data_IF_657320676833
#
_entry.id   IF_657320676833
#
_cell.length_a   1.000
_cell.length_b   1.000
_cell.length_c   1.000
_cell.angle_alpha   90.00
_cell.angle_beta   90.00
_cell.angle_gamma   90.00
#
_symmetry.space_group_name_H-M   'P 1'
#
loop_
_entity.id
_entity.type
_entity.pdbx_description
1 polymer ?
#
# COMPACT_ATOMS: atom_id res chain seq x y z
N UNK A 1 -40.60 -17.59 -5.47
CA UNK A 1 -39.48 -17.25 -6.38
C UNK A 1 -37.95 -17.08 -5.54
N UNK A 2 -37.51 -18.26 -4.96
CA UNK A 2 -36.18 -18.80 -4.54
C UNK A 2 -35.14 -17.88 -5.68
N UNK A 3 -34.22 -17.12 -4.67
CA UNK A 3 -33.16 -16.07 -4.85
C UNK A 3 -32.36 -17.61 -5.66
N UNK A 4 -31.91 -17.66 -7.18
CA UNK A 4 -30.72 -18.88 -7.34
C UNK A 4 -29.49 -18.44 -6.34
N UNK A 5 -28.81 -19.81 -5.98
CA UNK A 5 -27.78 -20.16 -5.05
C UNK A 5 -26.30 -19.06 -5.54
N UNK A 6 -25.68 -18.34 -4.77
CA UNK A 6 -24.30 -17.96 -5.04
C UNK A 6 -23.67 -18.41 -5.56
N UNK A 7 -23.42 -18.10 -7.17
CA UNK A 7 -22.35 -18.86 -8.03
C UNK A 7 -20.87 -18.65 -7.30
N UNK A 8 -20.08 -19.80 -7.43
CA UNK A 8 -18.85 -19.49 -7.12
C UNK A 8 -17.75 -18.47 -7.64
N UNK A 9 -17.57 -17.47 -6.49
CA UNK A 9 -17.26 -16.35 -7.39
C UNK A 9 -15.32 -16.60 -7.26
N UNK A 10 -14.73 -15.93 -8.12
CA UNK A 10 -13.52 -15.79 -7.74
C UNK A 10 -12.92 -14.33 -7.02
N UNK A 11 -12.15 -14.88 -5.98
CA UNK A 11 -11.46 -13.36 -5.25
C UNK A 11 -10.25 -13.28 -5.60
N UNK A 12 -10.04 -12.20 -6.29
CA UNK A 12 -8.64 -11.63 -6.72
C UNK A 12 -7.61 -11.71 -5.42
N UNK A 13 -6.15 -11.93 -5.58
CA UNK A 13 -5.20 -11.93 -4.46
C UNK A 13 -5.65 -10.34 -3.70
N UNK A 14 -4.91 -10.20 -2.99
CA UNK A 14 -4.79 -8.69 -2.10
C UNK A 14 -4.13 -8.67 -0.89
N UNK A 15 -3.30 -7.37 -0.62
CA UNK A 15 -3.03 -7.36 0.60
C UNK A 15 -4.17 -7.57 2.14
N UNK A 16 -3.19 -8.71 2.85
CA UNK A 16 -3.89 -9.35 4.11
C UNK A 16 -3.63 -8.01 5.13
N UNK A 17 -2.24 -8.12 5.56
CA UNK A 17 -2.00 -7.21 6.25
C UNK A 17 -0.45 -6.16 5.90
N UNK A 18 -0.39 -5.28 6.83
CA UNK A 18 1.28 -4.94 6.38
C UNK A 18 1.81 -4.18 8.27
N UNK A 19 3.19 -4.07 8.35
CA UNK A 19 3.59 -4.26 9.34
C UNK A 19 4.95 -3.61 9.23
N UNK A 20 5.10 -2.41 10.18
CA UNK A 20 6.57 -1.77 10.45
C UNK A 20 6.66 -1.85 11.67
N UNK A 21 7.83 -2.80 12.15
CA UNK A 21 8.37 -3.03 13.64
C UNK A 21 9.51 -2.53 13.30
N UNK A 22 10.37 -2.38 14.81
CA UNK A 22 11.85 -2.61 15.13
C UNK A 22 11.75 -3.10 16.40
N UNK A 23 12.86 -4.50 16.51
CA UNK A 23 12.43 -5.21 17.56
C UNK A 23 14.03 -4.15 18.62
N UNK A 24 14.19 -3.45 18.51
CA UNK A 24 14.99 -2.50 19.60
C UNK A 24 14.28 -1.76 20.24
N UNK A 25 13.41 -1.26 19.80
CA UNK A 25 12.39 -0.74 20.65
C UNK A 25 11.35 -1.39 21.92
N UNK A 26 11.40 -2.39 21.62
CA UNK A 26 11.07 -3.51 23.23
C UNK A 26 11.73 -5.01 23.18
N UNK A 27 12.91 -4.77 23.36
CA UNK A 27 13.75 -5.57 24.12
C UNK A 27 13.12 -6.79 25.22
N UNK A 28 12.17 -6.56 25.74
CA UNK A 28 11.40 -7.14 26.95
C UNK A 28 10.25 -7.74 26.45
N UNK A 29 9.74 -9.10 27.23
CA UNK A 29 8.52 -9.60 26.85
C UNK A 29 7.61 -8.66 27.70
N UNK A 30 7.59 -7.58 28.30
CA UNK A 30 6.88 -6.63 28.46
C UNK A 30 6.42 -5.50 27.65
N UNK A 31 7.73 -4.75 26.74
CA UNK A 31 7.93 -4.00 25.99
C UNK A 31 7.92 -4.39 24.35
N UNK A 32 7.71 -5.73 24.43
CA UNK A 32 7.34 -6.51 22.82
C UNK A 32 6.40 -5.71 22.09
N UNK A 33 5.58 -5.26 21.99
CA UNK A 33 4.21 -4.72 21.91
C UNK A 33 5.05 -3.03 21.37
N UNK A 34 5.59 -2.59 21.87
CA UNK A 34 6.46 -1.77 21.59
C UNK A 34 7.11 -1.47 20.22
N UNK A 35 7.68 -2.85 19.74
CA UNK A 35 8.28 -2.86 18.68
C UNK A 35 8.01 -2.38 17.17
N UNK A 36 6.07 -3.07 17.64
CA UNK A 36 4.92 -2.11 16.20
C UNK A 36 4.83 -1.13 16.36
N UNK A 37 5.26 -0.39 15.39
CA UNK A 37 5.38 0.98 14.96
C UNK A 37 4.00 1.52 14.35
N UNK A 38 3.31 0.59 13.13
CA UNK A 38 2.74 0.76 12.10
C UNK A 38 2.08 -0.83 12.19
N UNK A 39 0.21 -0.93 11.66
CA UNK A 39 -0.02 -1.87 11.43
C UNK A 39 -1.18 -1.75 10.43
N UNK A 40 -1.60 -2.20 9.66
CA UNK A 40 -2.46 -2.41 8.55
C UNK A 40 -3.20 -3.70 8.39
N UNK A 41 -4.49 -3.79 8.77
CA UNK A 41 -5.38 -4.76 8.38
C UNK A 41 -6.48 -4.75 7.31
N UNK A 42 -6.45 -5.10 6.34
CA UNK A 42 -7.46 -5.14 4.86
C UNK A 42 -9.21 -5.75 5.94
N UNK A 43 -9.28 -6.60 7.05
CA UNK A 43 -10.07 -7.00 7.67
C UNK A 43 -10.75 -5.89 8.43
N UNK A 44 -10.00 -4.98 8.86
CA UNK A 44 -10.41 -3.74 9.93
C UNK A 44 -10.49 -3.04 9.01
N UNK A 45 -10.24 -2.32 7.58
CA UNK A 45 -9.88 -1.58 6.65
C UNK A 45 -11.59 -1.51 6.32
N UNK A 46 -12.02 -2.68 5.90
CA UNK A 46 -13.61 -3.09 5.15
C UNK A 46 -14.31 -2.93 6.06
N UNK A 47 -13.77 -3.62 7.61
CA UNK A 47 -15.43 -3.31 8.73
C UNK A 47 -15.11 -1.92 9.15
N UNK A 48 -14.37 -0.94 8.94
CA UNK A 48 -14.55 0.74 9.33
C UNK A 48 -15.13 1.14 8.02
N UNK A 49 -15.25 0.55 7.17
CA UNK A 49 -15.83 1.50 5.11
C UNK A 49 -17.44 1.26 6.07
N UNK A 50 -17.77 -0.34 5.85
CA UNK A 50 -19.03 -0.52 6.17
C UNK A 50 -19.57 -0.03 7.36
N UNK A 51 -19.25 0.15 8.19
CA UNK A 51 -19.47 1.10 9.58
C UNK A 51 -19.88 2.90 8.96
N UNK A 52 -19.24 2.96 8.56
CA UNK A 52 -19.32 4.59 8.41
C UNK A 52 -20.58 4.81 7.03
N UNK A 53 -20.52 3.46 6.03
CA UNK A 53 -21.85 3.76 5.45
C UNK A 53 -22.88 3.28 5.81
N UNK A 54 -22.90 2.20 6.84
CA UNK A 54 -24.30 2.16 7.96
C UNK A 54 -24.46 3.53 8.37
N UNK A 55 -24.18 3.81 9.09
CA UNK A 55 -24.02 5.45 9.96
C UNK A 55 -24.75 6.41 9.32
N UNK A 56 -24.06 6.58 7.88
CA UNK A 56 -24.43 7.69 6.39
C UNK A 56 -26.13 7.05 6.54
N UNK A 57 -26.66 5.74 5.43
CA UNK A 57 -28.24 5.69 5.61
C UNK A 57 -28.75 5.58 6.68
N UNK A 58 -28.28 5.27 7.86
CA UNK A 58 -29.38 5.68 9.20
C UNK A 58 -29.58 7.37 9.53
N UNK A 59 -28.68 8.49 8.92
CA UNK A 59 -28.57 9.66 8.85
C UNK A 59 -29.79 10.12 7.71
N UNK A 60 -29.83 9.64 6.76
CA UNK A 60 -31.22 9.89 5.49
C UNK A 60 -31.97 9.30 5.90
N UNK A 61 -32.71 8.64 6.88
CA UNK A 61 -33.79 7.87 7.37
C UNK A 61 -34.70 8.60 8.34
N UNK A 62 -33.79 9.66 9.10
CA UNK A 62 -33.96 10.29 10.13
C UNK A 62 -34.89 12.18 9.94
N UNK A 63 -34.68 12.63 8.64
CA UNK A 63 -35.01 13.88 8.33
C UNK A 63 -36.36 13.64 7.86
N UNK A 64 -37.57 13.29 8.44
CA UNK A 64 -38.70 13.16 8.26
C UNK A 64 -40.09 13.20 9.88
N UNK A 65 -40.02 14.39 9.72
CA UNK A 65 -41.03 15.24 10.75
C UNK A 65 -41.16 15.20 12.54
N UNK A 66 -40.68 17.08 12.35
CA UNK A 66 -40.81 17.44 13.84
C UNK A 66 -41.70 18.39 13.55
N UNK A 67 -43.20 17.92 13.84
CA UNK A 67 -44.14 19.41 14.11
C UNK A 67 -43.82 19.21 15.71
N UNK A 68 -44.03 20.60 16.50
CA UNK A 68 -43.96 20.93 17.51
C UNK A 68 -44.93 20.49 18.24
N UNK A 69 -44.95 19.84 19.26
CA UNK A 69 -45.95 19.87 20.36
C UNK A 69 -46.08 20.19 21.18
N UNK A 70 -46.29 21.68 22.54
CA UNK A 70 -46.12 21.81 23.92
C UNK A 70 -47.20 20.71 24.61
N UNK A 71 -46.22 20.10 25.27
CA UNK A 71 -47.23 19.48 26.19
C UNK A 71 -46.33 19.04 27.46
N UNK A 72 -47.33 19.71 28.69
CA UNK A 72 -46.45 19.60 30.27
C UNK A 72 -46.96 18.77 30.89
N UNK A 73 -46.44 17.68 31.70
CA UNK A 73 -46.86 16.51 32.94
C UNK A 73 -45.97 15.90 33.74
N UNK A 74 -45.13 16.34 34.85
CA UNK A 74 -45.71 15.63 35.89
C UNK A 74 -44.24 14.93 36.23
N UNK A 75 -43.85 14.65 37.45
CA UNK A 75 -42.60 14.36 37.67
C UNK A 75 -42.95 12.69 38.50
N UNK A 76 -42.93 11.99 37.74
CA UNK A 76 -43.31 10.60 38.81
C UNK A 76 -41.72 9.58 39.04
N UNK A 77 -41.82 9.31 39.83
CA UNK A 77 -40.68 8.19 40.67
C UNK A 77 -40.59 7.19 39.91
N UNK A 78 -39.92 6.27 40.33
CA UNK A 78 -39.49 4.87 39.99
C UNK A 78 -39.53 4.10 38.52
N UNK A 79 -38.50 4.01 38.10
CA UNK A 79 -37.58 2.45 37.73
C UNK A 79 -36.58 2.11 37.71
N UNK A 80 -36.29 1.29 38.46
CA UNK A 80 -35.37 0.39 38.62
C UNK A 80 -35.56 -0.76 37.21
N UNK A 81 -34.64 -0.34 35.82
CA UNK A 81 -34.58 -0.44 35.17
C UNK A 81 -33.15 -1.23 34.44
N UNK A 82 -32.83 -2.34 34.88
CA UNK A 82 -31.76 -3.13 34.47
C UNK A 82 -31.06 -2.50 33.13
N UNK A 83 -29.89 -2.33 33.32
CA UNK A 83 -28.51 -2.16 33.23
C UNK A 83 -28.12 -2.96 32.03
N UNK A 84 -28.64 -4.00 31.51
CA UNK A 84 -27.83 -4.78 30.91
C UNK A 84 -27.24 -5.17 29.78
N UNK A 85 -28.23 -4.33 29.34
CA UNK A 85 -27.66 -4.05 27.63
C UNK A 85 -26.58 -3.65 26.72
N UNK A 86 -25.72 -2.87 27.76
CA UNK A 86 -24.92 -1.92 27.04
C UNK A 86 -23.67 -2.16 27.50
N UNK A 87 -23.08 -2.71 28.93
CA UNK A 87 -22.26 -3.25 29.62
C UNK A 87 -21.57 -4.88 28.21
N UNK A 88 -22.29 -5.91 28.14
CA UNK A 88 -22.22 -6.70 27.25
C UNK A 88 -21.24 -6.48 25.76
N UNK A 89 -22.08 -5.30 25.39
CA UNK A 89 -21.77 -4.88 24.16
C UNK A 89 -20.42 -4.42 24.35
N UNK A 90 -19.81 -3.93 25.23
CA UNK A 90 -18.73 -3.39 25.69
C UNK A 90 -17.37 -4.32 26.06
N UNK A 91 -17.54 -5.30 26.60
CA UNK A 91 -17.37 -6.18 26.66
C UNK A 91 -16.49 -7.15 26.14
N UNK A 92 -17.43 -7.17 25.09
CA UNK A 92 -17.30 -8.10 23.79
C UNK A 92 -16.20 -7.28 23.03
N UNK A 93 -16.31 -5.99 22.39
CA UNK A 93 -15.38 -5.63 21.75
C UNK A 93 -13.93 -5.07 22.24
N UNK A 94 -13.70 -4.96 23.82
CA UNK A 94 -13.00 -4.78 24.29
C UNK A 94 -12.16 -6.08 24.25
N UNK A 95 -12.80 -7.02 24.56
CA UNK A 95 -12.33 -8.48 23.99
C UNK A 95 -11.34 -9.33 22.62
N UNK A 96 -12.70 -8.48 21.69
CA UNK A 96 -11.81 -8.67 20.05
C UNK A 96 -11.16 -7.64 19.83
N UNK A 97 -11.01 -6.49 20.24
CA UNK A 97 -10.09 -6.01 20.00
C UNK A 97 -8.34 -6.18 20.61
N UNK A 98 -8.57 -6.82 22.18
CA UNK A 98 -7.46 -7.65 22.50
C UNK A 98 -6.97 -8.86 22.05
N UNK A 99 -8.27 -9.76 20.92
CA UNK A 99 -7.88 -11.11 20.39
C UNK A 99 -6.86 -10.37 18.81
N UNK A 100 -7.34 -9.55 18.06
CA UNK A 100 -6.79 -8.45 16.95
C UNK A 100 -5.51 -7.94 17.74
N UNK A 101 -4.99 -7.34 18.74
CA UNK A 101 -3.96 -6.90 19.42
C UNK A 101 -2.86 -8.01 19.53
N UNK A 102 -3.64 -9.37 20.17
CA UNK A 102 -2.71 -10.54 20.35
C UNK A 102 -2.15 -10.86 18.80
N UNK A 103 -3.05 -11.47 18.23
CA UNK A 103 -2.64 -12.09 16.83
C UNK A 103 -1.49 -10.61 16.01
N UNK A 104 -1.43 -9.61 16.19
CA UNK A 104 -0.27 -8.80 15.89
C UNK A 104 0.95 -9.24 16.27
N UNK A 105 0.68 -8.88 17.53
CA UNK A 105 1.91 -9.38 18.25
C UNK A 105 2.48 -10.95 17.91
N UNK A 106 1.67 -12.36 17.77
CA UNK A 106 2.03 -13.07 17.36
C UNK A 106 2.17 -13.25 15.89
N UNK A 107 2.01 -12.44 14.87
CA UNK A 107 2.78 -12.42 13.83
C UNK A 107 4.31 -11.79 13.52
N UNK A 108 4.17 -10.41 14.54
CA UNK A 108 5.43 -10.20 14.41
C UNK A 108 6.64 -10.96 15.26
N UNK A 109 6.18 -12.07 16.44
CA UNK A 109 6.95 -12.75 16.85
C UNK A 109 7.47 -13.96 16.39
N UNK A 110 6.36 -14.43 15.63
CA UNK A 110 6.76 -15.58 14.07
C UNK A 110 7.88 -15.01 12.99
N UNK A 111 7.73 -14.13 12.34
CA UNK A 111 8.40 -12.99 11.55
C UNK A 111 10.00 -13.21 12.27
N UNK A 112 10.03 -12.63 13.51
CA UNK A 112 11.28 -12.55 14.08
C UNK A 112 12.31 -14.10 14.36
N UNK A 113 11.20 -14.68 14.87
CA UNK A 113 11.39 -16.62 14.76
C UNK A 113 12.42 -16.89 13.29
N UNK A 114 11.22 -16.86 12.79
CA UNK A 114 11.94 -16.89 11.08
C UNK A 114 13.12 -16.42 10.58
N UNK A 115 13.63 -15.02 10.68
CA UNK A 115 14.53 -14.59 10.46
C UNK A 115 15.36 -15.33 11.51
N UNK A 116 15.56 -15.11 12.84
CA UNK A 116 16.60 -15.69 13.44
C UNK A 116 16.98 -17.29 12.99
N UNK A 117 16.22 -18.13 13.14
CA UNK A 117 16.15 -19.14 13.02
C UNK A 117 16.52 -19.41 11.09
N UNK A 118 16.51 -18.44 10.16
CA UNK A 118 17.07 -18.52 9.12
C UNK A 118 18.52 -18.08 8.87
N UNK A 119 18.79 -17.11 9.52
CA UNK A 119 20.70 -16.30 9.35
C UNK A 119 21.21 -17.56 10.10
N UNK A 120 20.62 -18.47 11.18
CA UNK A 120 21.86 -19.68 11.11
C UNK A 120 22.34 -20.59 10.15
N UNK A 121 21.48 -20.13 9.18
CA UNK A 121 21.52 -21.86 7.88
C UNK A 121 21.74 -20.43 6.62
N UNK A 122 22.01 -19.48 6.46
CA UNK A 122 22.27 -18.61 5.56
C UNK A 122 23.60 -17.50 5.92
N UNK A 123 24.56 -17.84 6.25
CA UNK A 123 25.15 -17.27 7.08
C UNK A 123 25.02 -15.57 7.22
N UNK A 124 23.71 -15.23 8.14
CA UNK A 124 23.27 -14.10 8.72
C UNK A 124 22.60 -13.63 7.53
N UNK A 125 21.93 -14.25 6.56
CA UNK A 125 21.04 -13.42 5.63
C UNK A 125 19.47 -14.03 5.93
N UNK A 126 18.82 -12.79 6.21
CA UNK A 126 17.31 -13.30 6.78
C UNK A 126 16.62 -13.51 5.34
N UNK A 127 15.17 -14.26 5.88
CA UNK A 127 13.76 -14.50 5.34
C UNK A 127 13.40 -13.36 4.53
N UNK A 128 13.44 -13.62 3.07
CA UNK A 128 13.12 -12.52 2.82
C UNK A 128 11.55 -12.47 2.16
N UNK A 129 11.28 -14.11 2.06
CA UNK A 129 9.69 -14.27 1.55
C UNK A 129 9.83 -15.68 2.37
N UNK A 130 8.04 -15.75 2.40
CA UNK A 130 7.60 -16.94 3.16
C UNK A 130 6.40 -18.07 1.93
N UNK A 131 6.08 -18.87 1.27
CA UNK A 131 4.81 -19.14 0.82
C UNK A 131 4.20 -19.95 1.77
N UNK A 132 2.87 -19.86 1.79
CA UNK A 132 2.01 -20.46 2.58
C UNK A 132 0.89 -21.26 1.10
N UNK A 133 0.36 -22.26 1.62
CA UNK A 133 -0.89 -22.81 1.16
C UNK A 133 -1.70 -21.14 0.31
N UNK A 134 -1.98 -20.42 1.20
CA UNK A 134 -3.31 -18.94 1.12
C UNK A 134 -2.42 -17.79 0.50
N UNK A 135 -1.04 -17.61 1.19
CA UNK A 135 -0.84 -16.55 1.29
C UNK A 135 0.69 -16.95 0.94
N UNK A 136 1.10 -15.23 0.29
CA UNK A 136 2.71 -14.75 0.01
C UNK A 136 3.03 -14.55 1.04
N UNK A 137 4.18 -13.82 2.21
CA UNK A 137 4.45 -13.25 3.13
C UNK A 137 5.71 -12.98 2.36
N UNK A 138 6.13 -11.48 2.37
CA UNK A 138 7.74 -10.63 2.06
C UNK A 138 8.04 -10.31 3.46
N UNK A 139 9.46 -10.06 3.67
CA UNK A 139 9.96 -9.42 4.67
C UNK A 139 11.06 -8.76 4.41
N UNK A 140 11.51 -7.52 5.24
CA UNK A 140 12.55 -6.61 4.55
C UNK A 140 13.27 -5.78 5.25
N UNK A 141 14.14 -5.56 5.98
CA UNK A 141 15.06 -4.80 6.44
C UNK A 141 15.44 -3.46 5.51
N UNK A 142 14.07 -2.29 5.62
CA UNK A 142 14.03 -1.16 5.38
C UNK A 142 15.31 -0.54 5.50
N UNK A 143 15.77 0.22 6.68
CA UNK A 143 16.73 0.45 7.07
C UNK A 143 17.33 -0.41 8.93
N UNK A 144 18.56 -0.16 9.10
CA UNK A 144 19.25 -1.32 10.40
C UNK A 144 18.33 -1.10 11.16
N UNK A 145 17.99 -2.07 11.49
CA UNK A 145 16.73 -2.79 12.20
C UNK A 145 15.18 -2.17 12.32
N UNK A 146 14.61 -1.14 11.26
CA UNK A 146 13.37 -1.09 10.74
C UNK A 146 13.23 -2.45 9.73
N UNK A 147 11.44 -2.98 10.06
CA UNK A 147 11.68 -4.33 9.34
C UNK A 147 10.08 -4.16 8.83
N UNK A 148 9.86 -4.78 7.91
CA UNK A 148 8.42 -4.27 6.86
C UNK A 148 7.84 -6.17 6.50
N UNK A 149 6.81 -6.22 7.02
CA UNK A 149 6.00 -7.40 6.63
C UNK A 149 5.00 -7.59 6.38
N UNK A 150 4.73 -7.92 5.18
CA UNK A 150 3.50 -7.74 4.27
C UNK A 150 2.95 -9.67 3.83
N UNK A 151 1.82 -9.43 4.27
CA UNK A 151 0.64 -10.82 3.89
C UNK A 151 -0.01 -10.70 2.99
N UNK A 152 0.04 -11.01 1.35
CA UNK A 152 -0.70 -11.27 0.82
C UNK A 152 -1.51 -12.23 0.55
N UNK A 153 -2.56 -12.43 0.77
CA UNK A 153 -4.05 -13.67 0.50
C UNK A 153 -3.77 -13.95 -1.50
N UNK A 154 -3.83 -15.25 -1.70
CA UNK A 154 -3.38 -15.47 -3.03
C UNK A 154 -5.11 -15.59 -3.46
N UNK A 155 -5.38 -15.51 -4.86
CA UNK A 155 -6.20 -15.07 -5.40
C UNK A 155 -7.17 -16.88 -5.07
N UNK A 156 -8.44 -16.66 -4.76
CA UNK A 156 -9.72 -17.37 -4.50
C UNK A 156 -10.07 -18.12 -5.85
N UNK A 157 -10.07 -19.41 -6.38
CA UNK A 157 -10.66 -20.03 -7.37
C UNK A 157 -11.55 -21.15 -6.67
N UNK A 158 -12.82 -20.42 -7.42
CA UNK A 158 -13.75 -21.78 -6.93
C UNK A 158 -13.39 -23.35 -7.46
N UNK A 159 -13.03 -24.38 -6.61
CA UNK A 159 -13.00 -25.30 -7.54
C UNK A 159 -13.83 -25.71 -8.38
N UNK A 160 -13.84 -25.72 -9.33
CA UNK A 160 -14.70 -26.82 -10.65
C UNK A 160 -15.05 -28.17 -10.00
N UNK A 161 -15.92 -28.69 -9.62
CA UNK A 161 -16.47 -30.46 -9.82
C UNK A 161 -15.79 -31.15 -11.12
N UNK A 162 -14.99 -31.81 -10.42
CA UNK A 162 -14.38 -33.14 -11.52
C UNK A 162 -13.92 -32.40 -12.89
N UNK A 163 -12.64 -32.13 -13.45
CA UNK A 163 -11.82 -32.50 -15.14
C UNK A 163 -11.10 -33.83 -14.90
N UNK A 164 -11.26 -34.66 -13.57
CA UNK A 164 -10.85 -35.84 -13.56
C UNK A 164 -11.31 -37.15 -14.20
N UNK A 165 -10.77 -37.25 -15.39
CA UNK A 165 -11.23 -38.11 -16.45
C UNK A 165 -11.08 -39.68 -16.00
N UNK A 166 -9.94 -39.88 -15.09
CA UNK A 166 -8.84 -40.74 -15.17
C UNK A 166 -9.73 -41.49 -13.42
N UNK A 167 -10.16 -41.05 -12.14
CA UNK A 167 -10.63 -41.38 -11.04
C UNK A 167 -11.38 -42.36 -11.03
N UNK A 168 -11.29 -43.81 -11.57
CA UNK A 168 -12.20 -44.95 -10.88
C UNK A 168 -12.33 -45.27 -9.68
N UNK A 169 -12.52 -44.06 -8.74
CA UNK A 169 -13.08 -44.23 -7.49
C UNK A 169 -14.71 -44.26 -6.85
N UNK A 170 -15.45 -45.81 -7.08
CA UNK A 170 -16.54 -45.87 -6.17
C UNK A 170 -17.39 -44.20 -5.61
N UNK A 171 -18.08 -43.59 -5.69
CA UNK A 171 -18.55 -43.12 -4.53
C UNK A 171 -19.18 -43.36 -3.28
N UNK A 172 -18.75 -43.19 -2.32
CA UNK A 172 -19.16 -43.53 -1.33
C UNK A 172 -19.84 -42.76 -0.67
N UNK A 173 -21.53 -42.66 -0.28
CA UNK A 173 -22.45 -42.02 -0.18
C UNK A 173 -22.19 -41.44 1.42
N UNK A 174 -22.10 -39.84 1.30
CA UNK A 174 -22.33 -39.47 2.74
C UNK A 174 -20.97 -38.27 3.05
N UNK A 175 -20.39 -37.62 2.55
CA UNK A 175 -19.80 -36.44 2.96
C UNK A 175 -20.34 -35.49 2.49
N UNK A 176 -20.30 -34.61 3.50
CA UNK A 176 -20.91 -32.48 3.33
C UNK A 176 -19.45 -32.19 2.60
N UNK A 177 -19.59 -32.44 1.16
CA UNK A 177 -18.14 -31.70 0.96
C UNK A 177 -18.61 -29.72 0.35
N UNK A 178 -17.76 -29.56 1.32
CA UNK A 178 -17.13 -27.73 1.73
C UNK A 178 -16.87 -27.99 0.38
N UNK A 179 -17.18 -26.51 -0.20
CA UNK A 179 -16.76 -26.47 -1.94
C UNK A 179 -14.93 -26.13 -1.70
N UNK A 180 -14.51 -27.26 -2.05
CA UNK A 180 -13.02 -27.08 -2.25
C UNK A 180 -12.41 -25.43 -2.71
N UNK A 181 -11.95 -24.65 -2.14
CA UNK A 181 -11.20 -23.32 -2.43
C UNK A 181 -9.77 -23.90 -3.03
N UNK A 182 -9.38 -23.41 -4.28
CA UNK A 182 -8.11 -23.34 -4.88
C UNK A 182 -7.34 -22.30 -4.49
N UNK A 183 -6.20 -22.22 -4.22
CA UNK A 183 -5.23 -20.39 -4.06
C UNK A 183 -4.51 -20.65 -5.09
N UNK A 184 -4.02 -19.97 -6.10
CA UNK A 184 -3.23 -19.38 -7.01
C UNK A 184 -2.29 -18.08 -6.88
N UNK A 185 -1.18 -18.19 -6.66
CA UNK A 185 -0.05 -17.18 -7.20
C UNK A 185 0.27 -17.03 -8.42
N UNK A 186 -0.52 -17.78 -9.49
CA UNK A 186 -0.07 -16.92 -10.48
C UNK A 186 -0.24 -15.19 -11.11
N UNK A 187 -0.73 -14.67 -10.53
CA UNK A 187 -1.59 -13.17 -10.96
C UNK A 187 -0.53 -12.60 -9.71
N UNK A 188 -0.25 -12.88 -8.92
CA UNK A 188 0.54 -12.25 -7.74
C UNK A 188 2.21 -11.91 -7.77
N UNK A 189 2.24 -10.82 -7.96
CA UNK A 189 3.56 -10.85 -7.90
C UNK A 189 4.51 -11.13 -7.28
N UNK A 190 5.60 -11.04 -8.16
CA UNK A 190 6.93 -12.38 -7.56
C UNK A 190 7.78 -11.51 -6.20
N UNK A 191 8.30 -12.42 -5.04
CA UNK A 191 8.56 -11.67 -3.91
C UNK A 191 9.57 -10.51 -3.98
N UNK A 192 10.05 -10.69 -4.79
CA UNK A 192 11.40 -9.86 -5.75
C UNK A 192 10.84 -8.50 -6.08
N UNK A 193 9.21 -8.72 -6.73
CA UNK A 193 8.86 -7.26 -6.93
C UNK A 193 8.13 -6.83 -6.00
N UNK A 194 7.55 -7.51 -5.17
CA UNK A 194 6.90 -6.94 -4.18
C UNK A 194 7.68 -6.27 -2.72
N UNK A 195 8.84 -6.50 -2.34
CA UNK A 195 9.74 -6.36 -1.86
C UNK A 195 10.71 -4.81 -2.31
N UNK A 196 10.55 -5.14 -3.63
CA UNK A 196 11.18 -3.49 -4.01
C UNK A 196 10.40 -2.22 -4.23
N UNK A 197 8.91 -3.08 -4.41
CA UNK A 197 7.34 -1.70 -4.15
C UNK A 197 7.36 -1.01 -3.21
N UNK A 198 7.83 -1.48 -1.74
CA UNK A 198 7.89 -1.31 -0.41
C UNK A 198 9.23 -1.03 0.35
N UNK A 199 10.30 -1.38 -0.78
CA UNK A 199 11.95 0.03 -0.50
C UNK A 199 11.42 0.95 -1.64
N UNK A 200 10.93 1.25 -2.57
CA UNK A 200 10.10 2.65 -3.26
C UNK A 200 9.32 3.33 -2.28
N UNK A 201 8.43 2.71 -2.00
CA UNK A 201 7.05 3.25 -0.96
C UNK A 201 7.95 3.41 0.30
N UNK A 202 9.38 3.36 0.71
CA UNK A 202 10.08 3.56 2.17
C UNK A 202 10.85 4.91 1.28
N UNK A 203 11.52 5.13 0.15
CA UNK A 203 12.30 5.87 -0.08
C UNK A 203 11.72 7.23 -0.38
N UNK A 204 10.08 6.89 -1.03
CA UNK A 204 8.79 7.84 -1.23
C UNK A 204 8.59 8.63 0.42
N UNK A 205 8.35 7.67 1.04
CA UNK A 205 8.35 8.20 2.50
C UNK A 205 9.51 8.84 3.22
N UNK A 206 10.62 8.87 2.67
CA UNK A 206 11.85 9.35 3.64
C UNK A 206 12.33 10.72 2.66
N UNK A 207 11.68 10.65 1.49
CA UNK A 207 11.17 11.96 0.58
C UNK A 207 10.68 13.22 1.13
N UNK A 208 9.69 13.07 1.98
CA UNK A 208 8.95 14.25 2.64
C UNK A 208 9.29 14.23 4.24
N UNK A 209 10.10 13.02 5.04
CA UNK A 209 9.96 13.33 5.96
C UNK A 209 11.20 13.27 6.89
N UNK A 210 12.50 12.97 5.89
CA UNK A 210 13.86 13.33 6.54
C UNK A 210 14.37 11.88 5.85
N UNK A 211 16.04 11.58 5.90
CA UNK A 211 16.69 11.27 5.52
C UNK A 211 16.65 9.48 5.82
N UNK A 212 16.08 9.16 7.47
CA UNK A 212 16.26 7.95 7.76
C UNK A 212 15.22 8.21 8.70
N UNK A 213 14.15 6.72 9.33
CA UNK A 213 13.59 6.55 10.42
C UNK A 213 13.53 6.60 11.85
N UNK A 214 15.55 6.33 11.75
CA UNK A 214 15.68 6.75 13.27
C UNK A 214 16.06 7.59 13.78
N UNK A 215 16.18 8.57 12.85
CA UNK A 215 16.55 9.80 13.09
C UNK A 215 14.88 10.52 13.43
N UNK A 216 14.00 10.27 12.21
CA UNK A 216 12.59 10.57 12.16
C UNK A 216 12.12 10.65 13.85
N UNK A 217 12.49 9.06 14.32
CA UNK A 217 11.96 8.95 15.44
C UNK A 217 12.42 9.18 16.83
N UNK A 218 13.75 9.48 16.28
CA UNK A 218 14.72 10.46 17.74
C UNK A 218 14.09 11.88 17.41
N UNK A 219 13.63 12.83 16.61
CA UNK A 219 13.44 14.31 16.49
C UNK A 219 12.06 14.30 16.56
N UNK A 220 11.06 13.14 16.61
CA UNK A 220 9.92 13.45 17.01
C UNK A 220 8.84 12.46 18.57
N UNK A 221 7.82 12.51 18.96
CA UNK A 221 7.40 11.79 19.84
C UNK A 221 6.82 10.84 18.96
N UNK A 222 6.79 9.34 19.58
CA UNK A 222 5.97 8.52 19.15
C UNK A 222 4.92 7.95 18.55
N UNK A 223 4.10 8.95 19.27
CA UNK A 223 2.54 9.39 18.90
C UNK A 223 2.53 10.14 17.62
N UNK A 224 3.54 10.82 17.00
CA UNK A 224 3.82 11.76 15.76
C UNK A 224 4.80 10.80 15.07
N UNK A 225 4.95 9.91 14.87
CA UNK A 225 6.41 9.19 14.21
C UNK A 225 5.09 8.53 13.75
N UNK A 226 4.05 7.57 14.75
CA UNK A 226 3.46 6.42 14.33
C UNK A 226 1.94 7.27 13.67
N UNK A 227 1.77 8.78 14.03
CA UNK A 227 0.72 8.82 12.91
C UNK A 227 1.23 9.56 11.60
N UNK A 228 2.53 9.64 11.50
CA UNK A 228 2.78 10.35 10.26
C UNK A 228 3.35 9.22 9.48
N UNK A 229 3.83 7.70 9.82
CA UNK A 229 3.54 6.42 9.09
C UNK A 229 2.23 6.15 8.73
N UNK A 230 1.18 6.51 9.40
CA UNK A 230 0.07 6.08 9.35
C UNK A 230 -0.62 6.57 8.22
N UNK A 231 -0.16 7.79 8.63
CA UNK A 231 -0.63 8.78 7.18
C UNK A 231 -0.65 8.09 5.88
N UNK A 232 0.65 7.95 5.58
CA UNK A 232 1.44 7.63 4.45
C UNK A 232 1.15 6.13 4.25
N UNK A 233 1.86 4.99 4.49
CA UNK A 233 1.70 3.71 4.83
C UNK A 233 -0.13 3.31 5.04
N UNK A 234 -1.17 3.95 5.42
CA UNK A 234 -2.32 3.24 4.92
C UNK A 234 -2.74 4.19 3.71
N UNK A 235 -2.54 5.20 3.38
CA UNK A 235 -2.73 5.49 1.82
C UNK A 235 -1.91 4.36 1.23
N UNK A 236 -0.86 3.93 0.50
CA UNK A 236 0.01 3.20 0.39
C UNK A 236 -0.77 1.87 0.34
N UNK A 237 -0.89 1.44 1.59
CA UNK A 237 -1.40 -0.03 1.22
C UNK A 237 -3.49 -0.38 0.85
N UNK A 238 -3.64 0.70 1.31
CA UNK A 238 -5.01 0.46 0.24
C UNK A 238 -4.56 0.88 -1.37
N UNK A 239 -3.51 1.62 -1.81
CA UNK A 239 -3.90 1.61 -3.10
C UNK A 239 -2.62 0.52 -4.05
N UNK A 240 -2.07 0.15 -3.08
CA UNK A 240 -1.02 -0.85 -3.64
C UNK A 240 -1.56 -2.50 -4.73
N UNK A 241 -1.05 -2.25 -5.25
CA UNK A 241 -1.57 -3.26 -6.39
C UNK A 241 -0.61 -4.24 -6.33
N UNK A 242 -0.67 -5.41 -6.02
CA UNK A 242 -0.18 -6.96 -5.79
C UNK A 242 -0.24 -7.96 -6.82
N UNK A 243 -0.73 -7.42 -7.66
CA UNK A 243 -0.78 -8.07 -9.01
C UNK A 243 0.52 -8.35 -9.41
N UNK A 244 0.33 -8.86 -10.97
CA UNK A 244 1.58 -8.49 -12.00
C UNK A 244 1.07 -7.97 -12.96
N UNK A 245 1.28 -6.82 -13.46
CA UNK A 245 1.09 -6.58 -14.72
C UNK A 245 2.10 -5.63 -15.37
N UNK A 246 2.06 -5.47 -16.53
CA UNK A 246 3.43 -4.65 -17.70
C UNK A 246 4.60 -5.47 -17.65
N UNK A 247 5.69 -4.80 -17.44
CA UNK A 247 6.81 -4.93 -17.63
C UNK A 247 7.57 -4.79 -16.16
N UNK A 248 7.60 -5.92 -14.84
CA UNK A 248 8.35 -5.49 -14.06
C UNK A 248 9.76 -5.21 -14.23
N UNK A 249 10.70 -5.07 -15.00
CA UNK A 249 12.01 -5.24 -15.10
C UNK A 249 12.38 -3.88 -14.61
N UNK A 250 11.87 -2.95 -14.66
CA UNK A 250 12.47 -1.71 -13.95
C UNK A 250 12.32 -1.75 -12.72
N UNK A 251 11.04 -1.76 -12.30
CA UNK A 251 10.75 -1.52 -11.00
C UNK A 251 11.51 -2.68 -10.15
N UNK A 252 11.69 -3.90 -10.20
CA UNK A 252 12.23 -5.51 -10.05
C UNK A 252 13.52 -5.08 -9.91
N UNK A 253 14.31 -4.84 -11.01
CA UNK A 253 15.70 -4.32 -10.64
C UNK A 253 16.27 -3.00 -9.96
N UNK A 254 15.40 -1.78 -10.22
CA UNK A 254 15.38 -0.74 -9.35
C UNK A 254 16.20 0.10 -10.63
N UNK A 255 15.78 0.16 -11.80
CA UNK A 255 16.41 1.13 -12.74
C UNK A 255 15.55 2.07 -12.88
N UNK A 256 16.01 3.30 -13.88
CA UNK A 256 15.20 4.22 -14.24
C UNK A 256 14.63 3.38 -15.30
N UNK A 257 13.37 4.56 -15.61
CA UNK A 257 12.47 4.60 -17.00
C UNK A 257 12.88 5.91 -17.69
N UNK A 258 13.59 5.58 -18.96
CA UNK A 258 13.95 6.21 -20.07
C UNK A 258 12.46 6.59 -20.84
N UNK A 259 12.18 7.79 -21.62
CA UNK A 259 11.20 7.92 -22.32
C UNK A 259 12.14 7.78 -23.13
N UNK A 260 11.35 7.69 -24.14
CA UNK A 260 10.95 7.43 -25.48
C UNK A 260 11.85 9.05 -26.79
N UNK A 261 12.75 8.52 -27.38
CA UNK A 261 12.69 9.77 -27.95
C UNK A 261 14.09 10.76 -27.81
N UNK A 262 15.26 10.29 -27.19
CA UNK A 262 16.76 10.54 -26.95
C UNK A 262 16.76 10.61 -25.53
N UNK A 263 18.22 10.03 -25.16
CA UNK A 263 18.59 9.73 -23.49
C UNK A 263 19.34 11.15 -23.15
N UNK A 264 18.74 12.01 -23.00
CA UNK A 264 19.88 12.92 -22.68
C UNK A 264 20.13 13.05 -21.33
N UNK A 265 21.62 13.47 -20.99
CA UNK A 265 22.00 13.85 -19.84
C UNK A 265 23.15 12.84 -19.10
N UNK A 266 23.59 12.77 -17.72
CA UNK A 266 24.66 11.94 -17.32
C UNK A 266 24.11 10.12 -16.90
N UNK A 267 25.10 9.68 -17.04
CA UNK A 267 25.15 8.29 -16.73
C UNK A 267 24.09 7.32 -17.71
N UNK A 268 23.99 7.69 -19.02
CA UNK A 268 23.55 7.06 -20.20
C UNK A 268 24.36 6.61 -21.22
N UNK A 269 25.29 7.27 -21.35
CA UNK A 269 26.43 6.62 -22.37
C UNK A 269 26.22 7.90 -23.65
N UNK A 270 25.28 8.88 -23.66
CA UNK A 270 24.83 9.76 -24.68
C UNK A 270 25.69 11.13 -23.91
N UNK A 271 26.72 10.87 -23.15
CA UNK A 271 27.68 12.15 -22.65
C UNK A 271 28.33 13.02 -23.34
N UNK A 272 28.77 12.25 -24.40
CA UNK A 272 29.87 12.94 -25.35
C UNK A 272 29.26 13.47 -27.06
N UNK A 273 27.92 12.75 -27.13
CA UNK A 273 27.10 12.92 -28.31
C UNK A 273 26.39 14.10 -28.35
N UNK A 274 26.80 15.33 -27.76
CA UNK A 274 26.75 16.88 -28.21
C UNK A 274 25.16 17.59 -28.68
N UNK A 275 24.33 16.96 -28.07
CA UNK A 275 23.25 17.39 -28.78
C UNK A 275 22.74 18.52 -28.16
N UNK A 276 22.15 19.30 -28.56
CA UNK A 276 22.00 21.01 -28.82
C UNK A 276 20.59 20.89 -27.95
N UNK A 277 19.75 19.99 -27.55
CA UNK A 277 19.01 20.01 -26.35
C UNK A 277 19.42 19.49 -25.55
N UNK A 278 20.43 18.67 -24.68
CA UNK A 278 21.24 18.71 -24.04
C UNK A 278 21.78 20.01 -23.59
N UNK A 279 22.90 20.96 -24.54
CA UNK A 279 23.07 21.65 -24.24
C UNK A 279 22.77 23.09 -23.76
N UNK A 280 21.48 23.21 -23.95
CA UNK A 280 20.37 24.05 -23.44
C UNK A 280 19.84 23.81 -22.09
N UNK A 281 19.83 22.41 -21.45
CA UNK A 281 19.37 21.76 -20.48
C UNK A 281 20.70 22.00 -19.33
N UNK A 282 21.49 21.67 -19.60
CA UNK A 282 22.78 22.10 -19.42
C UNK A 282 22.92 23.44 -18.98
N UNK A 283 22.76 24.92 -19.49
CA UNK A 283 23.04 26.07 -19.59
C UNK A 283 22.01 26.52 -18.66
N UNK A 284 20.76 25.86 -18.62
CA UNK A 284 20.25 26.67 -17.60
C UNK A 284 20.23 25.74 -16.23
N UNK A 285 20.91 25.12 -16.02
CA UNK A 285 22.01 24.53 -14.52
C UNK A 285 22.63 25.64 -14.19
N UNK A 286 24.03 26.05 -15.28
CA UNK A 286 25.50 26.62 -15.01
C UNK A 286 24.67 27.86 -15.15
N UNK A 287 23.89 28.34 -15.62
CA UNK A 287 23.42 30.15 -15.38
C UNK A 287 22.56 30.35 -14.09
N UNK A 288 22.07 29.59 -13.81
CA UNK A 288 21.16 29.59 -12.30
C UNK A 288 21.43 29.83 -11.00
N UNK A 289 21.85 30.67 -10.26
CA UNK A 289 22.62 30.51 -9.34
C UNK A 289 21.61 29.84 -7.95
N UNK A 290 22.34 29.06 -7.45
CA UNK A 290 21.65 27.89 -6.74
C UNK A 290 21.25 26.79 -7.09
N UNK A 291 20.78 26.23 -8.30
CA UNK A 291 20.39 25.55 -9.00
C UNK A 291 21.58 24.47 -8.83
N UNK A 292 21.15 23.29 -8.24
CA UNK A 292 22.06 22.21 -7.65
C UNK A 292 22.34 21.45 -9.26
N UNK A 293 21.23 21.12 -9.95
CA UNK A 293 20.78 19.97 -10.84
C UNK A 293 19.55 20.14 -11.06
N UNK A 294 19.00 19.71 -12.36
CA UNK A 294 17.86 19.65 -13.18
C UNK A 294 17.15 18.26 -13.78
N UNK A 295 16.64 17.66 -13.24
CA UNK A 295 15.63 16.54 -13.92
C UNK A 295 14.65 16.67 -14.51
N UNK A 296 14.34 16.22 -15.87
CA UNK A 296 13.14 16.55 -16.76
C UNK A 296 12.89 14.89 -17.19
N UNK A 297 11.61 15.06 -17.23
CA UNK A 297 10.72 13.59 -17.25
C UNK A 297 9.51 14.31 -18.26
N UNK A 298 9.17 12.97 -19.04
CA UNK A 298 7.74 13.01 -19.84
C UNK A 298 6.81 12.13 -18.79
N UNK A 299 5.59 12.50 -18.56
CA UNK A 299 4.14 11.91 -18.50
C UNK A 299 3.18 12.12 -19.26
N UNK A 300 2.34 11.55 -20.10
CA UNK A 300 1.49 10.99 -20.76
C UNK A 300 1.45 12.12 -22.33
N UNK A 301 0.33 12.30 -22.34
CA UNK A 301 0.31 12.78 -23.66
C UNK A 301 0.26 14.35 -23.65
N UNK A 302 0.45 15.25 -24.62
CA UNK A 302 0.65 16.79 -24.35
C UNK A 302 -0.98 17.17 -24.56
N UNK A 303 -1.36 17.93 -23.62
CA UNK A 303 -2.51 18.60 -23.86
C UNK A 303 -2.62 18.56 -25.06
N UNK A 304 -3.89 18.68 -25.71
CA UNK A 304 -4.37 19.34 -26.68
C UNK A 304 -4.42 20.39 -27.03
N UNK A 305 -3.41 21.16 -27.88
CA UNK A 305 -3.73 22.75 -28.21
C UNK A 305 -4.92 23.82 -28.06
N UNK A 306 -4.97 24.14 -26.94
CA UNK A 306 -6.33 24.93 -26.30
C UNK A 306 -6.90 25.88 -28.14
N UNK A 307 -8.00 24.87 -28.16
CA UNK A 307 -9.11 25.96 -29.68
C UNK A 307 -9.35 27.42 -28.62
N UNK A 308 -9.19 28.30 -28.82
CA UNK A 308 -8.89 29.49 -28.57
C UNK A 308 -10.58 29.41 -27.02
N UNK A 309 -10.50 30.47 -25.95
CA UNK A 309 -10.91 30.72 -25.13
C UNK A 309 -11.37 29.56 -24.36
N UNK A 310 -10.50 28.81 -23.12
CA UNK A 310 -10.25 28.32 -21.99
C UNK A 310 -9.77 29.53 -21.20
N UNK A 311 -10.49 30.36 -19.73
CA UNK A 311 -10.10 30.83 -19.06
C UNK A 311 -9.07 30.33 -18.23
N UNK A 312 -8.61 31.46 -17.33
CA UNK A 312 -6.94 30.94 -16.44
C UNK A 312 -7.44 30.38 -15.21
N UNK A 313 -8.62 30.36 -14.79
CA UNK A 313 -9.14 28.64 -14.09
C UNK A 313 -9.74 27.92 -14.77
N UNK A 314 -10.53 27.13 -15.60
CA UNK A 314 -10.62 26.19 -16.15
C UNK A 314 -8.89 25.29 -16.37
N UNK A 315 -8.12 26.05 -16.76
CA UNK A 315 -6.70 25.42 -17.50
C UNK A 315 -6.38 25.37 -16.16
N UNK A 316 -6.18 25.66 -15.05
CA UNK A 316 -5.87 24.83 -13.54
C UNK A 316 -6.16 23.80 -13.06
N UNK A 317 -7.43 23.76 -13.38
CA UNK A 317 -8.70 22.76 -12.92
C UNK A 317 -8.07 21.18 -13.31
N UNK A 318 -6.96 21.16 -14.93
CA UNK A 318 -7.17 19.92 -15.87
C UNK A 318 -5.59 20.21 -15.95
N UNK A 319 -4.84 20.12 -15.38
CA UNK A 319 -3.31 19.75 -15.33
C UNK A 319 -3.59 18.40 -15.58
N UNK A 320 -2.85 17.89 -16.98
CA UNK A 320 -2.85 16.52 -17.35
C UNK A 320 -1.54 15.70 -16.87
N UNK A 321 -0.98 16.32 -16.47
CA UNK A 321 0.65 16.24 -15.29
C UNK A 321 0.23 15.75 -14.24
N UNK A 322 -0.66 16.30 -13.80
CA UNK A 322 -0.77 15.59 -12.05
C UNK A 322 -1.88 15.09 -11.55
N UNK A 323 -1.92 14.57 -10.79
CA UNK A 323 -2.80 12.93 -10.43
C UNK A 323 -4.20 12.60 -11.53
N UNK A 324 -3.18 12.19 -12.58
CA UNK A 324 -4.12 12.22 -13.64
C UNK A 324 -5.16 10.67 -13.32
N UNK A 325 -4.56 10.12 -12.43
CA UNK A 325 -4.93 7.99 -12.09
C UNK A 325 -4.67 7.25 -13.36
N UNK A 326 -4.03 7.75 -14.31
CA UNK A 326 -3.76 6.84 -15.40
C UNK A 326 -1.90 6.59 -15.03
N UNK A 327 -1.56 4.90 -15.60
CA UNK A 327 -0.60 4.43 -15.32
C UNK A 327 0.49 4.88 -16.37
N UNK A 328 1.59 4.95 -16.32
CA UNK A 328 3.11 5.36 -17.15
C UNK A 328 3.13 4.54 -18.45
N UNK A 329 2.92 5.50 -19.21
CA UNK A 329 2.73 4.52 -20.81
C UNK A 329 4.40 3.66 -21.47
N UNK A 330 4.55 3.03 -22.34
CA UNK A 330 6.16 2.61 -22.28
C UNK A 330 6.92 3.95 -22.72
N UNK A 331 6.52 5.07 -23.60
CA UNK A 331 7.11 6.46 -23.97
C UNK A 331 7.40 6.93 -22.82
N UNK A 332 6.98 7.16 -21.24
CA UNK A 332 6.69 7.91 -20.71
C UNK A 332 8.69 7.56 -19.63
N UNK A 333 8.71 8.33 -19.28
CA UNK A 333 9.88 8.40 -18.61
C UNK A 333 10.89 9.74 -18.16
N UNK A 334 12.44 9.39 -17.84
CA UNK A 334 13.18 10.42 -17.65
C UNK A 334 13.62 10.42 -18.95
N UNK A 335 13.78 11.94 -19.87
CA UNK A 335 14.93 11.92 -20.91
C UNK A 335 16.03 13.39 -20.49
N UNK A 336 16.25 13.87 -19.61
CA UNK A 336 17.20 14.47 -19.04
C UNK A 336 17.57 14.27 -17.67
N UNK A 337 18.56 13.34 -17.47
CA UNK A 337 18.86 12.54 -16.41
C UNK A 337 19.80 13.83 -15.36
N UNK A 338 20.40 14.89 -15.84
CA UNK A 338 20.80 15.82 -15.25
C UNK A 338 21.88 16.03 -15.37
N UNK A 339 22.82 17.37 -14.82
CA UNK A 339 24.48 17.02 -15.11
C UNK A 339 25.06 16.43 -14.13
N UNK A 340 24.45 15.39 -13.43
CA UNK A 340 25.73 14.04 -12.56
C UNK A 340 25.92 14.81 -10.93
N UNK A 341 25.23 15.78 -10.44
CA UNK A 341 25.38 16.45 -9.22
C UNK A 341 23.94 15.13 -8.24
N UNK A 342 23.04 15.45 -8.86
CA UNK A 342 22.65 14.04 -8.16
C UNK A 342 23.22 12.67 -8.28
N UNK A 343 22.95 11.38 -7.58
CA UNK A 343 23.81 10.48 -7.82
C UNK A 343 22.47 9.68 -8.07
N UNK A 344 23.01 8.38 -8.74
CA UNK A 344 22.14 7.21 -9.27
C UNK A 344 20.95 6.91 -8.93
N UNK A 345 21.05 6.48 -7.30
CA UNK A 345 19.63 5.98 -6.61
C UNK A 345 18.74 7.28 -6.20
N UNK A 346 19.53 8.31 -5.94
CA UNK A 346 18.52 9.66 -5.69
C UNK A 346 18.15 10.22 -6.80
N UNK A 347 18.30 9.69 -8.15
CA UNK A 347 17.87 10.35 -9.76
C UNK A 347 16.60 9.40 -9.34
N UNK A 348 17.11 7.81 -9.35
CA UNK A 348 15.64 7.03 -9.22
C UNK A 348 14.86 7.49 -8.74
N UNK A 349 15.03 7.87 -7.16
CA UNK A 349 14.12 7.61 -6.53
C UNK A 349 13.12 9.09 -6.95
N UNK A 350 13.85 10.32 -7.43
CA UNK A 350 12.73 11.33 -7.87
C UNK A 350 12.50 11.29 -8.82
N UNK A 351 12.92 10.17 -10.28
CA UNK A 351 12.02 9.80 -11.19
C UNK A 351 10.98 9.24 -10.83
N UNK A 352 11.23 8.08 -9.43
CA UNK A 352 10.13 7.61 -9.27
C UNK A 352 8.55 8.51 -8.38
N UNK A 353 9.04 9.50 -7.80
CA UNK A 353 8.73 10.60 -7.52
C UNK A 353 8.05 11.37 -8.14
N UNK A 354 8.63 12.09 -9.37
CA UNK A 354 8.04 12.32 -10.28
C UNK A 354 6.38 11.59 -11.29
N UNK A 355 6.94 10.29 -11.28
CA UNK A 355 5.92 9.64 -11.46
C UNK A 355 4.81 9.33 -10.77
N UNK A 356 4.80 9.16 -9.52
CA UNK A 356 3.66 9.20 -8.32
C UNK A 356 3.26 10.83 -8.16
N UNK A 357 3.94 11.92 -8.62
CA UNK A 357 2.92 12.98 -8.70
C UNK A 357 1.91 12.68 -10.09
N UNK A 358 2.24 12.33 -11.14
CA UNK A 358 1.93 12.06 -12.34
C UNK A 358 0.37 11.12 -11.93
N UNK A 359 0.95 10.25 -11.12
CA UNK A 359 -0.62 9.00 -11.18
C UNK A 359 -1.66 9.45 -10.34
N UNK A 360 -0.96 9.91 -9.38
CA UNK A 360 -1.69 10.40 -7.81
C UNK A 360 -2.04 11.74 -7.11
N UNK A 361 -1.44 12.83 -7.82
CA UNK A 361 -1.53 14.41 -7.38
C UNK A 361 -0.58 14.49 -5.81
#
# INVERSE_FOLDING_TARGET
MTSPPPHPRVTPARLSFLAIYNPTLGPTDETFADQLVFWYSRAAAESRTAHKKRGDAGTIRGKGGAARGKGKAVRGKDNVGEKVGADGGKTRRDGELQEEENERLRQIGLAQGMVHFARTFSNGEPVDSVETEKSRIVLKELEEGWWVLASIDLTRLPSTPDTSILSTAKSGVGDDKKPQVEYSAREVSPPLLLIQQLVQAHHMFSLHHGFSLDELFVRTSRDRFCSALGRYWNRFARSWDVLLHGNPAVDALGGLKLASGGELGFGVGEEEWGSGERDVLEDVVHRTEGLVDMVVARYGEPAPSAKKQASTYERTESLPWLGSGDAPTASDGVFFSGVGAVDRPSLRNIAFWMQHVYTQG
#
